data_IF_472580686404
#
_entry.id   IF_472580686404
#
_cell.length_a   1.000
_cell.length_b   1.000
_cell.length_c   1.000
_cell.angle_alpha   90.00
_cell.angle_beta   90.00
_cell.angle_gamma   90.00
#
_symmetry.space_group_name_H-M   'P 1'
#
loop_
_entity.id
_entity.type
_entity.pdbx_description
1 polymer ?
#
# COMPACT_ATOMS: atom_id res chain seq x y z
N UNK A 1 -23.44 -40.18 17.51
CA UNK A 1 -22.94 -39.63 16.38
C UNK A 1 -21.83 -38.91 16.18
N UNK A 2 -20.93 -39.70 15.29
CA UNK A 2 -19.56 -39.20 14.76
C UNK A 2 -19.82 -37.81 14.41
N UNK A 3 -18.81 -36.80 15.04
CA UNK A 3 -19.11 -35.56 14.14
C UNK A 3 -18.31 -35.36 12.58
N UNK A 4 -18.40 -35.43 11.53
CA UNK A 4 -17.76 -35.26 10.37
C UNK A 4 -16.23 -33.82 10.57
N UNK A 5 -15.83 -34.25 11.01
CA UNK A 5 -14.15 -33.42 10.84
C UNK A 5 -13.92 -33.39 9.13
N UNK A 6 -12.96 -32.32 8.99
CA UNK A 6 -12.60 -31.25 8.32
C UNK A 6 -11.12 -32.64 7.73
N UNK A 7 -11.13 -32.89 6.78
CA UNK A 7 -9.47 -33.59 6.36
C UNK A 7 -8.38 -32.52 7.07
N UNK A 8 -8.45 -31.40 6.67
CA UNK A 8 -7.22 -31.00 7.62
C UNK A 8 -7.45 -30.96 9.22
N UNK A 9 -8.51 -31.25 9.86
CA UNK A 9 -8.73 -30.70 11.27
C UNK A 9 -7.94 -32.15 11.59
N UNK A 10 -8.53 -33.19 10.81
CA UNK A 10 -7.94 -35.02 10.85
C UNK A 10 -6.45 -34.65 11.16
N UNK A 11 -5.78 -34.84 9.70
CA UNK A 11 -4.69 -34.11 9.55
C UNK A 11 -3.64 -33.54 10.41
N UNK A 12 -4.14 -32.61 10.84
CA UNK A 12 -3.94 -31.79 12.02
C UNK A 12 -3.62 -32.64 13.69
N UNK A 13 -4.51 -33.56 13.64
CA UNK A 13 -4.47 -34.36 15.32
C UNK A 13 -3.67 -35.19 14.77
N UNK A 14 -3.59 -36.21 13.88
CA UNK A 14 -3.15 -37.15 13.72
C UNK A 14 -1.53 -36.50 13.81
N UNK A 15 -0.87 -35.13 12.79
CA UNK A 15 0.13 -34.57 12.51
C UNK A 15 1.68 -35.21 13.56
N UNK A 16 1.43 -35.17 14.92
CA UNK A 16 2.36 -35.59 15.99
C UNK A 16 3.04 -36.61 15.86
N UNK A 17 2.03 -38.02 14.96
CA UNK A 17 2.28 -39.69 15.10
C UNK A 17 2.52 -39.99 13.38
N UNK A 18 2.39 -39.38 12.32
CA UNK A 18 2.57 -39.04 11.55
C UNK A 18 4.07 -38.80 10.77
N UNK A 19 4.06 -37.45 11.70
CA UNK A 19 5.55 -36.44 11.12
C UNK A 19 5.52 -35.46 12.12
N UNK A 20 6.38 -36.09 13.23
CA UNK A 20 6.55 -35.37 14.11
C UNK A 20 7.22 -34.35 14.23
N UNK A 21 8.65 -34.34 13.08
CA UNK A 21 9.56 -33.60 12.60
C UNK A 21 8.43 -32.31 12.45
N UNK A 22 7.96 -31.94 11.74
CA UNK A 22 6.68 -30.73 11.28
C UNK A 22 6.17 -30.36 12.10
N UNK A 23 5.46 -31.37 13.13
CA UNK A 23 4.99 -31.15 14.12
C UNK A 23 5.47 -30.34 15.57
N UNK A 24 6.71 -30.79 15.24
CA UNK A 24 7.68 -29.81 16.50
C UNK A 24 8.65 -28.18 15.21
N UNK A 25 8.38 -28.09 14.49
CA UNK A 25 8.39 -26.87 13.85
C UNK A 25 7.16 -25.70 14.44
N UNK A 26 5.65 -27.05 14.01
CA UNK A 26 4.63 -26.25 14.19
C UNK A 26 4.54 -25.55 15.67
N UNK A 27 5.09 -26.36 16.49
CA UNK A 27 5.36 -25.53 18.22
C UNK A 27 6.33 -24.86 17.98
N UNK A 28 7.28 -24.74 17.32
CA UNK A 28 8.22 -23.54 17.49
C UNK A 28 7.48 -22.36 16.49
N UNK A 29 6.26 -22.23 15.79
CA UNK A 29 5.73 -21.12 15.06
C UNK A 29 6.58 -20.84 13.99
N UNK A 30 7.55 -21.41 13.25
CA UNK A 30 8.23 -21.65 12.13
C UNK A 30 7.40 -21.45 10.59
N UNK A 31 6.13 -21.26 11.05
CA UNK A 31 4.72 -21.01 9.81
C UNK A 31 3.94 -19.99 9.56
N UNK A 32 4.37 -18.96 11.00
CA UNK A 32 3.71 -17.91 10.99
C UNK A 32 4.82 -16.67 11.41
N UNK A 33 4.49 -15.53 10.40
CA UNK A 33 5.32 -14.08 10.53
C UNK A 33 4.53 -13.25 11.16
N UNK A 34 5.52 -11.68 11.74
CA UNK A 34 4.69 -10.77 12.19
C UNK A 34 5.32 -9.53 11.35
N UNK A 35 4.07 -8.97 11.30
CA UNK A 35 3.80 -7.76 10.57
C UNK A 35 4.37 -6.41 11.51
N UNK A 36 3.90 -6.43 12.30
CA UNK A 36 3.84 -5.23 13.44
C UNK A 36 4.51 -6.10 15.06
N UNK A 37 4.68 -5.01 15.92
CA UNK A 37 5.54 -5.67 17.39
C UNK A 37 4.37 -5.48 18.36
N UNK A 38 3.05 -5.24 17.80
CA UNK A 38 2.07 -6.03 18.73
C UNK A 38 1.96 -7.12 18.99
N UNK A 39 1.49 -7.88 20.02
CA UNK A 39 1.23 -8.79 20.72
C UNK A 39 0.34 -10.18 19.88
N UNK A 40 -0.44 -9.55 18.93
CA UNK A 40 -1.33 -10.36 18.01
C UNK A 40 -1.65 -11.32 17.20
N UNK A 41 -0.88 -10.10 15.66
CA UNK A 41 -1.04 -10.80 14.27
C UNK A 41 0.66 -11.19 13.96
N UNK A 42 0.41 -12.59 14.72
CA UNK A 42 1.49 -13.87 13.49
C UNK A 42 0.26 -13.82 12.80
N UNK A 43 0.42 -14.18 11.70
CA UNK A 43 0.14 -14.46 10.38
C UNK A 43 0.73 -15.51 10.06
N UNK A 44 -0.08 -16.82 9.21
CA UNK A 44 0.42 -17.66 8.56
C UNK A 44 1.60 -16.59 7.05
N UNK A 45 2.36 -17.47 6.76
CA UNK A 45 3.32 -17.20 5.75
C UNK A 45 2.68 -16.58 4.51
N UNK A 46 1.73 -17.90 3.97
CA UNK A 46 0.70 -17.82 2.79
C UNK A 46 -0.26 -16.45 3.09
N UNK A 47 -0.62 -16.18 3.67
CA UNK A 47 -1.66 -14.86 4.00
C UNK A 47 -0.85 -13.65 4.06
N UNK A 48 0.68 -13.80 4.54
CA UNK A 48 1.27 -12.33 4.76
C UNK A 48 1.58 -12.23 3.66
N UNK A 49 2.43 -13.45 2.35
CA UNK A 49 2.16 -13.17 0.95
C UNK A 49 1.18 -12.97 -0.06
N UNK A 50 0.16 -13.14 0.56
CA UNK A 50 -1.06 -12.77 -0.27
C UNK A 50 -1.74 -11.11 -0.32
N UNK A 51 -1.65 -10.81 0.98
CA UNK A 51 -1.09 -9.73 1.42
C UNK A 51 -0.80 -8.70 0.87
N UNK A 52 0.89 -8.77 0.62
CA UNK A 52 1.49 -7.81 -0.11
C UNK A 52 1.52 -8.88 -1.24
N UNK A 53 0.61 -9.23 -1.98
CA UNK A 53 0.18 -9.17 -3.23
C UNK A 53 -0.89 -8.07 -3.79
N UNK A 54 -1.74 -7.95 -2.78
CA UNK A 54 -2.85 -7.34 -2.82
C UNK A 54 -2.23 -5.65 -2.70
N UNK A 55 -1.37 -5.26 -2.16
CA UNK A 55 -0.27 -4.20 -2.50
C UNK A 55 0.60 -4.09 -4.04
N UNK A 56 0.52 -5.07 -4.67
CA UNK A 56 1.66 -4.89 -5.84
C UNK A 56 0.27 -4.49 -6.75
N UNK A 57 -0.50 -6.00 -6.62
CA UNK A 57 -1.34 -6.02 -7.30
C UNK A 57 -2.82 -5.09 -7.47
N UNK A 58 -2.86 -4.09 -8.34
CA UNK A 58 -3.99 -3.03 -8.72
C UNK A 58 -5.21 -3.75 -8.60
N UNK A 59 -5.97 -2.86 -9.47
CA UNK A 59 -7.49 -3.15 -9.27
C UNK A 59 -8.03 -4.58 -10.38
N UNK A 60 -6.70 -4.64 -11.06
CA UNK A 60 -6.45 -5.99 -12.88
C UNK A 60 -5.95 -6.58 -12.26
N UNK A 61 -5.60 -7.11 -11.08
CA UNK A 61 -4.75 -8.52 -10.04
C UNK A 61 -3.64 -8.68 -10.80
N UNK A 62 -2.60 -9.67 -10.82
CA UNK A 62 -1.72 -10.39 -11.77
C UNK A 62 -1.98 -11.16 -12.75
N UNK A 63 -2.86 -10.66 -13.77
CA UNK A 63 -3.05 -11.05 -15.09
C UNK A 63 -2.21 -11.49 -16.19
N UNK A 64 -1.20 -12.40 -16.85
CA UNK A 64 -0.52 -12.84 -17.25
C UNK A 64 0.83 -13.06 -16.94
N UNK A 65 1.21 -12.44 -15.40
CA UNK A 65 2.74 -12.85 -14.58
C UNK A 65 3.05 -14.74 -14.56
N UNK A 66 2.42 -15.01 -14.58
CA UNK A 66 2.65 -16.28 -14.36
C UNK A 66 3.24 -17.19 -15.60
N UNK A 67 2.62 -16.55 -16.85
CA UNK A 67 3.06 -16.92 -18.27
C UNK A 67 4.35 -16.71 -18.76
N UNK A 68 4.98 -15.71 -18.22
CA UNK A 68 6.60 -15.25 -18.09
C UNK A 68 7.28 -15.70 -16.67
N UNK A 69 8.05 -16.76 -16.64
CA UNK A 69 8.95 -17.80 -15.65
C UNK A 69 9.95 -16.17 -15.27
N UNK A 70 10.39 -15.43 -16.48
CA UNK A 70 11.42 -14.35 -16.29
C UNK A 70 10.53 -13.48 -15.49
N UNK A 71 9.65 -13.27 -15.48
CA UNK A 71 8.58 -11.88 -15.34
C UNK A 71 8.46 -11.81 -13.74
N UNK A 72 7.73 -13.26 -13.75
CA UNK A 72 7.38 -14.22 -12.00
C UNK A 72 8.61 -14.05 -11.15
N UNK A 73 9.82 -14.44 -11.76
CA UNK A 73 10.95 -14.48 -11.07
C UNK A 73 11.54 -12.79 -10.33
N UNK A 74 11.60 -11.71 -11.23
CA UNK A 74 11.49 -10.58 -11.07
C UNK A 74 10.78 -10.28 -9.89
N UNK A 75 9.12 -10.81 -9.77
CA UNK A 75 8.29 -10.42 -8.93
C UNK A 75 8.65 -10.85 -7.61
N UNK A 76 8.90 -12.33 -8.02
CA UNK A 76 9.09 -12.74 -6.48
C UNK A 76 10.34 -12.10 -5.90
N UNK A 77 11.46 -11.16 -6.37
CA UNK A 77 12.24 -11.23 -5.97
C UNK A 77 11.88 -8.99 -4.92
N UNK A 78 11.24 -8.87 -6.14
CA UNK A 78 11.21 -7.45 -6.35
C UNK A 78 10.13 -7.02 -5.49
N UNK A 79 8.69 -7.63 -6.03
CA UNK A 79 7.34 -7.50 -4.71
C UNK A 79 7.70 -7.02 -3.19
N UNK A 80 8.38 -7.73 -2.66
CA UNK A 80 8.32 -6.92 -1.07
C UNK A 80 8.44 -5.47 -1.25
N UNK A 81 9.71 -5.46 -2.04
CA UNK A 81 10.40 -4.19 -1.65
C UNK A 81 9.76 -3.07 -2.42
N UNK A 82 8.85 -3.50 -3.54
CA UNK A 82 7.68 -2.49 -4.07
C UNK A 82 6.52 -2.14 -2.96
N UNK A 83 6.29 -3.35 -2.51
CA UNK A 83 5.35 -2.89 -1.62
C UNK A 83 5.61 -2.07 -0.72
N UNK A 84 6.86 -2.23 0.12
CA UNK A 84 7.25 -1.58 1.26
C UNK A 84 7.63 -0.25 0.62
N UNK A 85 7.87 0.17 -0.48
CA UNK A 85 8.21 1.18 -1.00
C UNK A 85 6.59 2.41 -1.47
N UNK A 86 5.93 1.48 -1.98
CA UNK A 86 4.40 2.19 -1.93
C UNK A 86 4.00 2.62 -0.65
N UNK A 87 4.00 1.49 0.54
CA UNK A 87 3.37 1.87 1.64
C UNK A 87 3.90 2.86 2.50
N UNK A 88 5.60 2.71 2.66
CA UNK A 88 6.71 3.81 2.88
C UNK A 88 5.97 5.82 1.85
N UNK A 89 5.80 5.69 0.88
CA UNK A 89 5.20 6.90 0.55
C UNK A 89 3.52 7.27 0.50
N UNK A 90 2.82 6.25 0.33
CA UNK A 90 1.94 6.75 0.85
C UNK A 90 1.86 6.96 2.38
N UNK A 91 2.16 6.24 3.43
CA UNK A 91 2.39 6.78 4.41
C UNK A 91 3.07 8.41 4.92
N UNK A 92 3.59 8.64 3.33
CA UNK A 92 4.31 10.25 3.87
C UNK A 92 3.91 11.05 2.73
N UNK A 93 2.97 10.88 2.31
CA UNK A 93 2.04 11.74 1.49
C UNK A 93 0.47 12.52 2.45
N UNK A 94 0.12 11.04 3.47
CA UNK A 94 -1.17 11.56 4.54
C UNK A 94 -0.48 12.48 5.66
N UNK A 95 0.59 12.49 6.02
CA UNK A 95 1.12 13.07 7.29
C UNK A 95 1.17 14.36 6.60
N UNK A 96 1.44 14.57 5.28
CA UNK A 96 1.38 16.04 4.62
C UNK A 96 -0.06 16.77 4.22
N UNK A 97 -0.68 15.90 4.60
CA UNK A 97 -2.31 16.40 4.33
C UNK A 97 -2.83 16.99 5.77
N UNK A 98 -2.51 16.68 7.10
CA UNK A 98 -2.89 16.49 8.47
C UNK A 98 -1.61 18.76 8.90
N UNK A 99 -1.17 19.03 8.05
CA UNK A 99 -0.58 19.94 8.60
C UNK A 99 -1.32 20.96 7.33
N UNK A 100 -2.55 21.52 7.64
CA UNK A 100 -2.87 22.98 6.76
C UNK A 100 -4.10 22.82 5.86
N UNK A 101 -5.39 22.83 6.80
CA UNK A 101 -6.58 22.90 5.81
C UNK A 101 -6.64 24.02 4.85
N UNK A 102 -5.46 24.77 4.48
CA UNK A 102 -5.53 26.08 4.26
C UNK A 102 -5.41 25.69 2.43
N UNK A 103 -6.33 25.93 1.56
CA UNK A 103 -6.07 25.94 -0.26
C UNK A 103 -5.01 26.85 -0.79
N UNK A 104 -4.46 26.26 -1.73
CA UNK A 104 -3.10 26.61 -1.69
C UNK A 104 -3.09 28.38 -1.95
N UNK A 105 -4.18 29.05 -2.23
CA UNK A 105 -4.73 30.51 -2.62
C UNK A 105 -3.84 31.33 -0.92
N UNK A 106 -4.45 30.17 -0.39
CA UNK A 106 -4.78 30.98 1.48
C UNK A 106 -3.01 30.64 1.92
N UNK A 107 -2.02 30.60 1.44
CA UNK A 107 -1.09 30.24 1.48
C UNK A 107 -0.51 32.08 2.10
N UNK A 108 -0.27 33.15 2.91
CA UNK A 108 0.78 33.85 2.91
C UNK A 108 1.83 33.67 2.36
N UNK A 109 2.51 34.37 0.95
CA UNK A 109 3.86 34.59 0.82
C UNK A 109 4.10 35.21 1.54
N UNK A 110 5.48 34.56 2.39
CA UNK A 110 6.39 35.06 3.14
C UNK A 110 7.18 35.79 3.32
N UNK A 111 7.29 36.43 2.41
CA UNK A 111 8.34 37.51 1.32
C UNK A 111 7.81 37.84 0.65
N UNK A 112 6.94 39.12 0.92
CA UNK A 112 6.86 40.48 -0.13
C UNK A 112 6.97 42.08 0.79
N UNK A 113 8.39 41.47 1.59
CA UNK A 113 8.79 43.06 2.11
C UNK A 113 9.60 43.74 0.40
N UNK A 114 8.79 44.81 -0.25
CA UNK A 114 9.78 45.17 -1.24
C UNK A 114 9.76 44.69 -2.31
N UNK A 115 8.23 44.75 -2.62
CA UNK A 115 7.61 45.15 -3.99
C UNK A 115 8.39 44.79 -5.47
N UNK A 116 9.02 43.10 -5.69
CA UNK A 116 9.35 42.84 -6.33
C UNK A 116 9.24 41.35 -6.66
N UNK A 117 7.82 41.31 -7.40
CA UNK A 117 7.02 39.90 -7.54
C UNK A 117 7.57 39.60 -8.70
N UNK A 118 8.53 38.75 -9.35
CA UNK A 118 8.81 38.35 -10.67
C UNK A 118 8.21 37.32 -11.64
N UNK A 119 7.02 36.69 -10.61
CA UNK A 119 6.37 35.66 -11.10
C UNK A 119 5.03 36.35 -11.54
N UNK A 120 4.59 37.50 -11.38
CA UNK A 120 3.96 38.01 -12.27
C UNK A 120 3.81 39.27 -13.43
N UNK A 121 5.29 39.60 -14.29
CA UNK A 121 5.57 39.55 -15.10
C UNK A 121 4.87 38.81 -16.29
N UNK A 122 4.00 37.63 -16.47
CA UNK A 122 3.94 37.05 -17.55
C UNK A 122 1.74 36.88 -17.45
N UNK A 123 1.48 37.87 -17.72
CA UNK A 123 0.11 37.89 -18.10
C UNK A 123 -0.31 39.18 -18.65
N UNK A 124 -0.08 39.00 -19.98
CA UNK A 124 -0.97 39.49 -21.31
C UNK A 124 -2.21 40.49 -20.66
N UNK A 125 -1.85 41.81 -21.69
CA UNK A 125 -3.38 43.12 -20.64
C UNK A 125 -5.00 42.50 -21.54
N UNK A 126 -5.13 42.41 -20.18
CA UNK A 126 -6.96 42.40 -20.83
C UNK A 126 -7.68 43.75 -21.36
N UNK A 127 -7.62 43.04 -22.67
CA UNK A 127 -8.47 44.35 -23.74
C UNK A 127 -9.88 44.42 -23.26
N UNK A 128 -10.38 45.33 -22.96
CA UNK A 128 -11.69 45.67 -23.70
C UNK A 128 -13.33 45.59 -22.83
N UNK A 129 -13.13 46.56 -21.96
CA UNK A 129 -14.84 46.94 -21.82
C UNK A 129 -15.29 47.63 -22.62
N UNK A 130 -16.33 47.08 -23.64
CA UNK A 130 -17.31 48.36 -24.19
C UNK A 130 -18.37 47.34 -24.41
N UNK A 131 -19.85 47.86 -23.96
CA UNK A 131 -21.01 47.01 -24.70
C UNK A 131 -21.75 47.90 -23.77
N UNK A 132 -22.77 48.62 -24.90
CA UNK A 132 -23.93 49.67 -24.43
C UNK A 132 -25.46 49.26 -23.85
N UNK A 133 -26.39 50.16 -23.50
CA UNK A 133 -27.39 50.20 -22.92
C UNK A 133 -28.79 49.52 -23.16
N UNK A 134 -29.10 48.71 -21.79
CA UNK A 134 -31.21 48.03 -22.35
C UNK A 134 -31.82 49.44 -22.51
N UNK A 135 -32.60 48.67 -23.61
CA UNK A 135 -33.74 49.53 -24.16
C UNK A 135 -35.06 49.18 -23.10
#
# INVERSE_FOLDING_TARGET
MAAKISIHLRDMVSLKQLHPDVYAEFLKGNFVVKKSKRAFPAVAIDQTHEQNNAFVKGDGGAVGLTENPAALRRWMVSGPEMARLIQEFEGSTEKRQDTDGRHHEQKRHAHCTDGICTRCAITEPSHGRDGEPVR
#
